data_IF_799087894113
#
_entry.id   IF_799087894113
#
_cell.length_a   1.000
_cell.length_b   1.000
_cell.length_c   1.000
_cell.angle_alpha   90.00
_cell.angle_beta   90.00
_cell.angle_gamma   90.00
#
_symmetry.space_group_name_H-M   'P 1'
#
loop_
_entity.id
_entity.type
_entity.pdbx_description
1 polymer ?
#
# COMPACT_ATOMS: atom_id res chain seq x y z
N UNK A 1 -9.84 -14.53 -21.42
CA UNK A 1 -9.17 -15.22 -20.42
C UNK A 1 -10.09 -15.11 -19.34
N UNK A 2 -10.27 -16.48 -18.77
CA UNK A 2 -10.96 -15.90 -17.31
C UNK A 2 -9.93 -15.73 -16.34
N UNK A 3 -10.51 -14.83 -15.36
CA UNK A 3 -9.50 -14.14 -14.21
C UNK A 3 -8.54 -15.13 -13.23
N UNK A 4 -7.44 -15.06 -13.64
CA UNK A 4 -7.11 -15.90 -11.90
C UNK A 4 -7.36 -15.68 -11.28
N UNK A 5 -7.20 -17.15 -10.00
CA UNK A 5 -8.03 -17.02 -8.72
C UNK A 5 -6.81 -16.53 -8.08
N UNK A 6 -7.02 -16.11 -5.99
CA UNK A 6 -6.41 -15.63 -5.81
C UNK A 6 -5.13 -16.49 -5.38
N UNK A 7 -5.30 -18.27 -5.53
CA UNK A 7 -4.31 -19.07 -5.37
C UNK A 7 -3.50 -19.61 -6.49
N UNK A 8 -4.06 -19.31 -7.68
CA UNK A 8 -3.15 -19.47 -8.95
C UNK A 8 -1.82 -18.33 -9.19
N UNK A 9 -2.44 -17.13 -9.28
CA UNK A 9 -1.15 -15.54 -8.64
C UNK A 9 -0.44 -16.26 -7.83
N UNK A 10 -0.93 -16.47 -6.01
CA UNK A 10 0.20 -16.20 -5.41
C UNK A 10 1.23 -17.84 -5.97
N UNK A 11 0.85 -18.61 -6.18
CA UNK A 11 1.65 -20.00 -7.30
C UNK A 11 2.69 -19.47 -7.76
N UNK A 12 2.27 -18.46 -8.79
CA UNK A 12 2.90 -17.88 -9.94
C UNK A 12 3.61 -16.72 -9.55
N UNK A 13 3.89 -16.03 -8.34
CA UNK A 13 4.27 -15.01 -7.85
C UNK A 13 5.64 -15.15 -7.77
N UNK A 14 6.32 -16.35 -7.55
CA UNK A 14 7.45 -16.64 -7.57
C UNK A 14 8.35 -16.01 -5.91
N UNK A 15 7.02 -16.56 -5.32
CA UNK A 15 7.59 -15.67 -3.40
C UNK A 15 6.79 -14.39 -3.39
N UNK A 16 5.73 -13.95 -3.61
CA UNK A 16 4.55 -12.53 -3.52
C UNK A 16 5.28 -11.59 -4.75
N UNK A 17 6.58 -11.73 -5.52
CA UNK A 17 7.03 -10.82 -6.35
C UNK A 17 6.57 -10.16 -7.38
N UNK A 18 6.03 -11.42 -8.20
CA UNK A 18 5.34 -10.82 -9.20
C UNK A 18 5.64 -10.14 -10.73
N UNK A 19 5.56 -9.19 -11.14
CA UNK A 19 5.58 -7.82 -11.97
C UNK A 19 5.54 -6.82 -11.02
N UNK A 20 5.67 -6.78 -9.73
CA UNK A 20 5.92 -5.72 -9.30
C UNK A 20 6.98 -4.55 -9.89
N UNK A 21 8.13 -5.23 -10.06
CA UNK A 21 9.26 -4.16 -9.83
C UNK A 21 9.14 -3.71 -11.25
N UNK A 22 9.01 -4.08 -11.90
CA UNK A 22 8.56 -3.79 -13.63
C UNK A 22 7.55 -3.00 -13.76
N UNK A 23 6.24 -3.31 -13.13
CA UNK A 23 5.16 -2.20 -13.54
C UNK A 23 6.10 -0.63 -12.21
N UNK A 24 6.51 -1.10 -11.21
CA UNK A 24 7.26 0.29 -10.63
C UNK A 24 8.14 1.11 -11.71
N UNK A 25 8.76 0.25 -12.14
CA UNK A 25 9.46 1.27 -13.40
C UNK A 25 8.95 1.46 -15.05
N UNK A 26 7.78 0.85 -14.81
CA UNK A 26 7.21 1.33 -16.59
C UNK A 26 6.33 2.88 -16.39
N UNK A 27 6.59 3.49 -15.33
CA UNK A 27 5.93 4.79 -15.63
C UNK A 27 4.56 4.67 -15.60
N UNK A 28 3.89 2.92 -15.23
CA UNK A 28 2.66 3.00 -14.97
C UNK A 28 2.11 4.16 -14.09
N UNK A 29 0.32 4.27 -13.63
CA UNK A 29 -0.33 5.22 -12.43
C UNK A 29 -0.82 4.20 -11.22
N UNK A 30 -0.78 2.65 -12.14
CA UNK A 30 -1.36 1.68 -11.30
C UNK A 30 -0.91 0.19 -11.61
N UNK A 31 -1.33 -0.70 -10.48
CA UNK A 31 -1.31 -2.22 -11.23
C UNK A 31 -2.32 -3.02 -11.50
N UNK A 32 -2.23 -4.11 -12.15
CA UNK A 32 -2.94 -4.90 -12.53
C UNK A 32 -3.79 -5.35 -11.73
N UNK A 33 -4.81 -5.97 -12.38
CA UNK A 33 -5.38 -7.19 -11.18
C UNK A 33 -4.38 -8.42 -10.25
N UNK A 34 -3.46 -8.86 -10.98
CA UNK A 34 -2.82 -9.82 -10.44
C UNK A 34 -1.61 -9.12 -9.25
N UNK A 35 -1.25 -8.70 -9.49
CA UNK A 35 -0.01 -7.76 -8.86
C UNK A 35 -0.58 -6.96 -7.65
N UNK A 36 -2.02 -6.37 -7.78
CA UNK A 36 -2.92 -5.76 -7.16
C UNK A 36 -3.58 -6.88 -6.19
N UNK A 37 -3.40 -7.95 -6.15
CA UNK A 37 -3.67 -9.26 -5.14
C UNK A 37 -2.47 -9.38 -4.79
N UNK A 38 -1.43 -8.77 -4.99
CA UNK A 38 0.45 -9.33 -4.35
C UNK A 38 0.71 -8.34 -3.46
N UNK A 39 0.47 -7.02 -3.95
CA UNK A 39 0.55 -5.61 -3.16
C UNK A 39 0.00 -5.41 -1.77
N UNK A 40 -1.05 -6.96 -1.68
CA UNK A 40 -1.47 -6.66 -0.08
C UNK A 40 -0.95 -7.42 0.69
N UNK A 41 0.09 -8.32 -0.08
CA UNK A 41 0.78 -8.57 1.31
C UNK A 41 2.17 -7.82 1.76
N UNK A 42 2.36 -7.40 0.86
CA UNK A 42 3.22 -5.60 0.98
C UNK A 42 3.03 -4.73 1.80
N UNK A 43 1.38 -4.99 2.43
CA UNK A 43 1.14 -3.97 3.38
C UNK A 43 0.46 -2.84 2.39
N UNK A 44 -0.14 -2.99 1.02
CA UNK A 44 -0.16 -1.83 -0.06
C UNK A 44 -2.01 -2.13 -0.23
N UNK A 45 -2.86 -1.39 -0.69
CA UNK A 45 -3.87 -1.49 -1.19
C UNK A 45 -3.85 -0.07 -2.01
N UNK A 46 -4.13 -0.52 -3.85
CA UNK A 46 -4.25 0.36 -4.64
C UNK A 46 -5.87 0.88 -4.68
N UNK A 47 -5.77 2.07 -4.57
CA UNK A 47 -7.29 2.82 -4.39
C UNK A 47 -7.28 3.95 -5.06
N UNK A 48 -8.83 4.13 -6.00
CA UNK A 48 -8.85 5.66 -6.24
C UNK A 48 -10.16 6.53 -5.91
N UNK A 49 -9.78 7.82 -5.79
CA UNK A 49 -10.38 9.04 -5.40
C UNK A 49 -12.22 8.70 -6.16
N UNK A 50 -13.32 8.12 -5.61
CA UNK A 50 -14.24 7.67 -5.86
C UNK A 50 -15.22 9.06 -5.82
N UNK A 51 -14.75 10.31 -5.78
CA UNK A 51 -15.73 11.81 -5.60
C UNK A 51 -15.18 12.27 -7.00
N UNK A 52 -13.77 11.78 -7.53
CA UNK A 52 -13.38 12.08 -8.75
C UNK A 52 -13.85 11.81 -9.82
N UNK A 53 -13.89 10.55 -9.62
CA UNK A 53 -14.43 9.59 -10.81
C UNK A 53 -15.65 9.95 -11.77
N UNK A 54 -16.70 10.54 -11.30
CA UNK A 54 -17.35 10.82 -12.47
C UNK A 54 -16.86 11.95 -13.29
N UNK A 55 -16.15 13.12 -12.96
CA UNK A 55 -15.76 14.19 -13.36
C UNK A 55 -14.34 13.75 -14.38
N UNK A 56 -13.62 12.92 -14.01
CA UNK A 56 -12.19 12.65 -14.90
C UNK A 56 -13.09 11.84 -15.81
N UNK A 57 -13.87 11.04 -15.45
CA UNK A 57 -14.72 10.20 -16.85
C UNK A 57 -14.99 11.14 -18.20
N UNK A 58 -15.72 12.09 -17.71
CA UNK A 58 -16.07 13.13 -18.33
C UNK A 58 -14.97 13.57 -19.03
N UNK A 59 -14.17 14.23 -18.76
CA UNK A 59 -12.67 14.11 -19.24
C UNK A 59 -11.59 12.75 -19.88
N UNK A 60 -12.46 12.24 -20.02
CA UNK A 60 -11.83 10.90 -21.01
C UNK A 60 -10.37 10.71 -19.90
N UNK A 61 -10.28 11.25 -18.66
CA UNK A 61 -8.96 10.75 -18.02
C UNK A 61 -9.37 9.28 -17.18
N UNK A 62 -8.33 8.70 -17.29
CA UNK A 62 -7.90 7.61 -16.27
C UNK A 62 -8.30 8.17 -14.60
N UNK A 63 -8.24 6.95 -13.94
CA UNK A 63 -9.27 7.47 -12.45
C UNK A 63 -7.99 7.93 -11.53
N UNK A 64 -8.15 8.93 -10.68
CA UNK A 64 -7.11 9.35 -9.53
C UNK A 64 -6.66 8.35 -8.53
N UNK A 65 -5.88 7.55 -9.30
CA UNK A 65 -5.27 6.40 -8.55
C UNK A 65 -4.31 6.86 -7.61
N UNK A 66 -4.71 6.37 -6.24
CA UNK A 66 -3.30 5.95 -5.20
C UNK A 66 -3.14 5.24 -4.31
N UNK A 67 -2.49 5.43 -3.23
CA UNK A 67 -2.26 3.86 -2.65
C UNK A 67 -2.48 3.81 -1.10
N UNK A 68 -3.44 3.02 -0.34
CA UNK A 68 -2.99 3.13 1.25
C UNK A 68 -1.90 2.11 1.49
N UNK A 69 -0.88 2.74 2.60
CA UNK A 69 0.44 1.84 2.95
C UNK A 69 0.04 1.74 4.20
N UNK A 70 -0.20 0.32 4.94
CA UNK A 70 -0.17 -0.01 6.59
C UNK A 70 0.94 -0.42 7.05
N UNK A 71 1.18 0.12 7.82
CA UNK A 71 2.30 -0.36 9.13
C UNK A 71 1.78 -1.61 9.88
N UNK A 72 2.87 -2.32 10.48
CA UNK A 72 2.47 -3.32 11.28
C UNK A 72 3.84 -2.95 12.00
N UNK A 73 3.12 -3.06 13.66
CA UNK A 73 3.17 -2.47 15.40
C UNK A 73 3.09 -3.28 15.97
N UNK A 74 3.18 -4.85 16.45
CA UNK A 74 2.48 -5.73 17.04
C UNK A 74 2.38 -4.98 18.65
N UNK A 75 1.11 -5.19 19.19
CA UNK A 75 0.83 -4.51 20.40
C UNK A 75 0.64 -2.73 20.13
N UNK A 76 0.47 -2.66 19.31
CA UNK A 76 0.70 -0.68 18.80
C UNK A 76 1.86 0.04 19.22
N UNK A 77 2.35 -0.48 19.78
CA UNK A 77 4.00 -0.52 20.22
C UNK A 77 4.99 0.71 19.36
N UNK A 78 5.18 1.89 19.36
CA UNK A 78 5.86 2.72 18.54
C UNK A 78 6.90 3.93 19.55
N UNK A 79 7.68 3.72 19.34
CA UNK A 79 8.58 5.02 19.33
C UNK A 79 8.42 6.58 19.19
N UNK A 80 8.58 7.61 19.73
CA UNK A 80 8.83 8.68 19.40
C UNK A 80 8.87 9.35 17.41
N UNK A 81 10.34 8.38 17.59
CA UNK A 81 10.86 8.39 16.25
C UNK A 81 10.29 8.22 15.35
N UNK A 82 9.57 6.63 15.46
CA UNK A 82 8.89 5.97 14.42
C UNK A 82 7.40 6.70 14.24
N UNK A 83 7.16 7.51 15.21
CA UNK A 83 5.74 8.59 15.17
C UNK A 83 5.68 9.66 14.44
N UNK A 84 6.93 10.23 14.72
CA UNK A 84 7.52 11.85 13.66
C UNK A 84 8.11 11.06 11.68
N UNK A 85 8.41 10.17 12.03
CA UNK A 85 8.72 9.41 10.56
C UNK A 85 7.21 8.93 9.96
N UNK A 86 5.85 8.85 10.43
CA UNK A 86 5.02 8.74 9.69
C UNK A 86 4.32 10.02 9.82
N UNK A 87 4.47 11.21 10.39
CA UNK A 87 3.72 12.52 10.51
C UNK A 87 4.43 12.87 9.26
N UNK A 88 5.92 12.64 8.66
CA UNK A 88 6.86 13.21 7.84
C UNK A 88 6.40 12.73 6.42
N UNK A 89 6.18 10.86 6.44
CA UNK A 89 5.68 10.55 5.54
C UNK A 89 4.32 10.84 4.60
N UNK A 90 3.22 11.33 6.10
CA UNK A 90 2.06 11.78 5.26
C UNK A 90 2.24 13.04 4.63
N UNK A 91 2.74 14.14 5.26
CA UNK A 91 2.87 14.98 4.43
C UNK A 91 3.58 15.15 3.23
N UNK A 92 4.78 14.62 3.13
CA UNK A 92 5.74 14.62 1.71
C UNK A 92 4.96 13.38 0.75
N UNK A 93 4.56 12.71 1.17
CA UNK A 93 3.90 11.04 0.28
C UNK A 93 2.77 11.12 0.42
N UNK A 94 2.07 11.17 1.06
CA UNK A 94 0.90 11.12 1.39
C UNK A 94 -0.66 12.05 1.49
N UNK A 95 -1.64 12.17 2.26
CA UNK A 95 -2.96 13.43 2.11
C UNK A 95 -2.09 13.97 2.89
N UNK A 96 -1.09 14.04 4.19
CA UNK A 96 -1.09 14.85 5.50
C UNK A 96 -2.30 14.31 6.31
N UNK A 97 -2.51 12.46 6.23
CA UNK A 97 -3.50 12.64 7.47
C UNK A 97 -2.48 10.75 7.93
N UNK A 98 -2.62 10.89 8.98
CA UNK A 98 -2.27 9.40 10.16
C UNK A 98 -3.99 8.77 10.35
N UNK A 99 -4.01 7.74 9.56
CA UNK A 99 -5.64 6.97 10.02
C UNK A 99 -5.01 5.96 11.12
N UNK A 100 -5.17 5.92 12.41
CA UNK A 100 -4.94 5.05 13.55
C UNK A 100 -6.27 3.88 13.10
N UNK A 101 -5.74 3.13 13.40
CA UNK A 101 -6.75 1.08 13.11
C UNK A 101 -6.95 0.93 13.89
N UNK A 102 -8.22 0.28 13.97
CA UNK A 102 -9.23 -0.50 15.49
C UNK A 102 -7.99 -2.03 15.60
N UNK A 103 -6.30 -1.88 14.99
CA UNK A 103 -5.60 -3.23 15.01
C UNK A 103 -4.21 -2.59 15.34
N UNK A 104 -4.35 -1.41 16.07
CA UNK A 104 -3.20 -0.66 16.51
C UNK A 104 -1.91 -0.70 15.27
N UNK A 105 -2.47 -0.14 14.30
CA UNK A 105 -1.64 0.06 13.05
C UNK A 105 -2.01 1.23 12.50
N UNK A 106 -1.18 1.96 11.80
CA UNK A 106 -1.20 3.51 11.06
C UNK A 106 -1.06 2.95 9.20
N UNK A 107 -2.69 3.93 9.15
CA UNK A 107 -2.51 3.99 7.56
C UNK A 107 -2.29 5.36 7.16
N UNK A 108 -1.67 5.25 5.86
CA UNK A 108 -0.69 6.05 4.76
C UNK A 108 -1.86 5.91 4.01
N UNK A 109 -2.72 7.48 3.40
CA UNK A 109 -3.32 7.65 2.30
C UNK A 109 -3.16 8.21 1.64
N UNK A 110 -3.31 8.17 -0.06
CA UNK A 110 -2.78 8.74 -1.06
C UNK A 110 -1.71 9.20 -1.42
N UNK A 111 -1.09 8.06 -1.53
CA UNK A 111 0.73 7.56 -1.50
C UNK A 111 0.57 7.77 -3.19
N UNK A 112 1.03 8.41 -4.21
CA UNK A 112 0.98 7.86 -5.52
C UNK A 112 2.45 6.42 -5.70
N UNK A 113 1.88 6.02 -6.98
CA UNK A 113 3.02 5.14 -7.23
C UNK A 113 4.44 5.26 -7.68
N UNK A 114 4.69 6.11 -7.47
CA UNK A 114 6.06 6.74 -7.61
C UNK A 114 6.87 6.87 -6.23
N UNK A 115 5.77 7.15 -4.94
CA UNK A 115 6.28 7.96 -3.73
C UNK A 115 6.25 6.28 -2.72
N UNK A 116 5.34 5.18 -3.81
CA UNK A 116 4.86 3.99 -2.75
C UNK A 116 6.72 3.20 -2.09
N UNK A 117 7.74 2.82 -3.51
CA UNK A 117 8.99 2.01 -2.96
C UNK A 117 9.13 3.29 -1.64
N UNK A 118 9.54 4.28 -1.47
CA UNK A 118 9.74 5.30 -0.52
C UNK A 118 9.39 5.17 0.66
N UNK A 119 8.28 5.16 0.31
CA UNK A 119 7.25 4.76 1.89
C UNK A 119 7.10 3.95 2.70
N UNK A 120 7.69 2.63 2.13
CA UNK A 120 7.38 1.64 2.35
C UNK A 120 9.35 1.05 3.01
N UNK A 121 9.89 1.35 2.35
CA UNK A 121 11.30 1.46 2.64
C UNK A 121 11.94 2.40 4.15
N UNK A 122 11.34 3.77 4.08
CA UNK A 122 11.42 4.05 5.44
C UNK A 122 10.89 4.11 6.30
N UNK A 123 9.76 3.18 6.01
CA UNK A 123 9.20 2.45 7.31
C UNK A 123 9.93 1.63 7.80
N UNK A 124 10.54 0.90 6.85
CA UNK A 124 11.32 -0.58 6.88
C UNK A 124 12.88 0.36 8.30
N UNK A 125 13.22 0.56 7.63
CA UNK A 125 14.51 1.68 7.87
C UNK A 125 14.48 2.07 9.50
N UNK A 126 12.92 2.36 10.27
CA UNK A 126 12.85 2.61 11.26
C UNK A 126 12.52 1.54 11.64
N UNK A 127 12.84 0.20 11.88
CA UNK A 127 12.37 -1.01 12.17
C UNK A 127 10.88 -1.47 12.45
N UNK A 128 10.29 -0.95 11.85
CA UNK A 128 9.02 -1.02 11.66
C UNK A 128 8.80 -2.32 10.24
N UNK A 129 7.86 -2.63 9.97
CA UNK A 129 7.41 -3.59 8.45
C UNK A 129 5.80 -2.56 7.94
N UNK A 130 5.93 -3.52 6.80
CA UNK A 130 4.46 -3.17 6.02
C UNK A 130 4.30 -4.75 6.08
N UNK A 131 4.87 -5.69 5.61
CA UNK A 131 4.82 -6.92 5.45
C UNK A 131 3.92 -7.85 6.10
N UNK A 132 2.97 -8.47 5.74
CA UNK A 132 1.32 -8.83 6.21
C UNK A 132 0.84 -8.05 6.54
N UNK A 133 0.86 -6.48 6.94
CA UNK A 133 -0.34 -5.95 7.35
C UNK A 133 -1.47 -5.78 6.85
N UNK A 134 -1.82 -6.49 5.92
CA UNK A 134 -2.27 -7.25 4.79
C UNK A 134 -2.66 -8.35 3.83
N UNK A 135 -2.95 -8.83 3.00
CA UNK A 135 -3.43 -10.32 2.49
C UNK A 135 -3.17 -11.68 3.44
N UNK A 136 -3.52 -12.73 2.33
CA UNK A 136 -3.66 -13.61 3.13
C UNK A 136 -2.82 -14.03 4.11
N UNK A 137 -2.29 -13.47 4.66
CA UNK A 137 -1.18 -13.76 6.11
C UNK A 137 -1.18 -13.40 7.01
N UNK A 138 -0.63 -13.67 8.64
CA UNK A 138 -0.73 -12.72 9.52
C UNK A 138 -0.96 -11.38 10.02
N UNK A 139 -2.03 -10.75 10.13
CA UNK A 139 -2.44 -9.78 10.61
C UNK A 139 -1.08 -9.09 11.60
N UNK A 140 -1.67 -7.82 12.22
CA UNK A 140 -0.91 -7.16 13.29
C UNK A 140 -1.39 -7.99 14.57
N UNK A 141 -0.37 -8.10 15.58
CA UNK A 141 -1.09 -8.70 16.54
C UNK A 141 -1.12 -8.19 17.95
N UNK A 142 -2.58 -8.09 18.20
CA UNK A 142 -2.81 -7.20 18.65
C UNK A 142 -2.31 -7.51 20.35
N UNK A 143 -2.14 -6.40 21.43
CA UNK A 143 -1.37 -6.33 22.68
C UNK A 143 -2.44 -6.23 23.52
#
# INVERSE_FOLDING_TARGET
MSKLSVEEIKRASHGLRGGIVETLESGATHFEEAEYQLLKFHGTYQQDDRDLRAERRKQKLDKAWSFMVRSKMPGGRLTAAQYLLHDDLAESLGNRTLRLTTRQGIQLHGVLIGGLKEVIAAIKASGLTTWGACGDVVRNTMG
#
